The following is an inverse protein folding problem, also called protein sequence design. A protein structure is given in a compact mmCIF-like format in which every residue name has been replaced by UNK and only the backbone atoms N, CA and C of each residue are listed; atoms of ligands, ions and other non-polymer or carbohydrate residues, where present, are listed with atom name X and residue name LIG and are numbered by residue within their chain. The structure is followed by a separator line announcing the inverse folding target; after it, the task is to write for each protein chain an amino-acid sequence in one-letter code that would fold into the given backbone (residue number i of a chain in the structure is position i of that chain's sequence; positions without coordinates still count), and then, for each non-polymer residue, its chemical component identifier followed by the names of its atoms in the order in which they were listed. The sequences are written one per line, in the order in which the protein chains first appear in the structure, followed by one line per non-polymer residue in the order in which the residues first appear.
data_IF_154107160136
#
_entry.id   IF_154107160136
#
_cell.length_a   1.000
_cell.length_b   1.000
_cell.length_c   1.000
_cell.angle_alpha   90.00
_cell.angle_beta   90.00
_cell.angle_gamma   90.00
#
_symmetry.space_group_name_H-M   'P 1'
#
loop_
_entity.id
_entity.type
_entity.pdbx_description
1 polymer ?
#
# COMPACT_ATOMS: atom_id res chain seq x y z
N UNK A 1 17.84 3.35 -29.07
CA UNK A 1 17.85 2.15 -28.48
C UNK A 1 16.11 1.53 -28.62
N UNK A 2 15.78 0.56 -28.33
CA UNK A 2 14.70 -0.24 -28.61
C UNK A 2 13.67 0.54 -27.92
N UNK A 3 12.78 1.07 -28.75
CA UNK A 3 11.66 1.55 -28.20
C UNK A 3 10.56 0.82 -26.95
N UNK A 4 10.23 -0.24 -27.29
CA UNK A 4 9.68 -1.39 -26.43
C UNK A 4 10.40 -1.43 -25.09
N UNK A 5 12.00 -1.86 -24.94
CA UNK A 5 12.56 -1.83 -24.14
C UNK A 5 12.98 -0.21 -22.80
N UNK A 6 12.79 0.78 -23.44
CA UNK A 6 12.75 1.87 -22.61
C UNK A 6 11.32 2.22 -22.48
N UNK A 7 10.50 1.50 -22.80
CA UNK A 7 8.85 2.12 -22.10
C UNK A 7 9.13 1.19 -21.10
N UNK A 8 9.58 -0.24 -20.57
CA UNK A 8 9.43 -1.17 -19.87
C UNK A 8 10.50 -0.60 -18.64
N UNK A 9 11.62 -0.30 -19.04
CA UNK A 9 12.25 0.67 -18.39
C UNK A 9 11.92 2.17 -17.41
N UNK A 10 11.06 2.53 -18.36
CA UNK A 10 10.35 3.68 -17.95
C UNK A 10 9.35 3.52 -17.53
N UNK A 11 8.59 2.45 -16.99
CA UNK A 11 7.69 1.91 -16.24
C UNK A 11 7.83 1.27 -14.90
N UNK A 12 8.98 0.58 -15.28
CA UNK A 12 9.50 0.15 -13.82
C UNK A 12 9.95 1.15 -12.80
N UNK A 13 10.93 2.43 -13.30
CA UNK A 13 10.84 3.37 -12.31
C UNK A 13 10.09 4.20 -11.98
N UNK A 14 8.87 4.52 -12.92
CA UNK A 14 7.79 5.26 -12.40
C UNK A 14 7.07 4.39 -11.20
N UNK A 15 7.14 2.95 -11.63
CA UNK A 15 6.26 2.41 -10.38
C UNK A 15 6.98 2.33 -8.85
N UNK A 16 8.53 2.23 -9.04
CA UNK A 16 9.40 2.22 -7.88
C UNK A 16 9.34 3.67 -7.78
N UNK A 17 9.04 4.71 -8.12
CA UNK A 17 8.81 5.72 -7.35
C UNK A 17 7.84 5.98 -6.70
N UNK A 18 6.45 5.60 -7.63
CA UNK A 18 5.45 5.51 -6.54
C UNK A 18 5.31 4.60 -5.41
N UNK A 19 5.88 3.07 -5.34
CA UNK A 19 5.85 2.40 -4.11
C UNK A 19 6.59 2.84 -3.04
N UNK A 20 7.76 3.58 -3.39
CA UNK A 20 9.00 3.65 -2.49
C UNK A 20 9.04 4.97 -1.86
N UNK A 21 8.71 5.99 -2.72
CA UNK A 21 8.38 7.58 -2.25
C UNK A 21 6.84 8.06 -2.40
N UNK A 22 5.95 7.23 -3.02
CA UNK A 22 4.86 7.95 -3.27
C UNK A 22 4.93 9.06 -4.18
N UNK A 23 5.89 9.25 -4.84
CA UNK A 23 6.33 10.30 -5.69
C UNK A 23 5.60 9.79 -7.37
N UNK A 24 4.80 10.67 -8.08
CA UNK A 24 3.94 10.93 -8.98
C UNK A 24 2.09 10.46 -8.54
N UNK A 25 1.64 9.75 -9.57
CA UNK A 25 0.01 9.73 -9.26
C UNK A 25 0.11 8.20 -9.83
N UNK A 26 -1.35 7.33 -9.41
CA UNK A 26 -1.49 6.15 -9.84
C UNK A 26 -2.38 5.97 -10.71
N UNK A 27 -2.82 7.70 -11.29
CA UNK A 27 -3.49 7.45 -12.40
C UNK A 27 -2.22 7.60 -13.90
N UNK A 28 -1.63 8.35 -13.59
CA UNK A 28 -0.66 8.79 -14.48
C UNK A 28 0.15 6.88 -14.67
N UNK A 29 0.65 6.10 -13.49
CA UNK A 29 0.76 4.64 -13.91
C UNK A 29 -0.54 3.74 -14.88
N UNK A 30 -1.50 4.33 -14.49
CA UNK A 30 -2.93 3.41 -15.46
C UNK A 30 -3.40 3.74 -16.63
N UNK A 31 -2.93 4.72 -17.10
CA UNK A 31 -2.51 5.48 -18.42
C UNK A 31 -1.48 4.52 -18.51
N UNK A 32 -0.50 4.19 -18.70
CA UNK A 32 0.19 2.70 -19.37
C UNK A 32 0.03 1.28 -19.17
N UNK A 33 -1.49 1.14 -18.72
CA UNK A 33 -1.81 -0.54 -18.91
C UNK A 33 -3.03 -0.03 -20.40
N UNK A 34 -3.03 -1.42 -20.72
CA UNK A 34 -4.20 -1.12 -21.75
C UNK A 34 -5.87 -1.71 -20.63
N UNK A 35 -6.82 -1.41 -21.32
CA UNK A 35 -7.64 -1.63 -20.89
C UNK A 35 -8.15 -3.16 -20.52
N UNK A 36 -7.56 -3.62 -20.82
CA UNK A 36 -8.02 -5.56 -21.46
C UNK A 36 -6.58 -5.84 -20.57
N UNK A 37 -5.62 -5.07 -20.22
CA UNK A 37 -4.22 -5.60 -19.34
C UNK A 37 -4.70 -6.55 -18.27
N UNK A 38 -4.32 -7.57 -18.05
CA UNK A 38 -3.79 -8.39 -17.09
C UNK A 38 -2.43 -9.33 -16.57
N UNK A 39 -2.50 -9.21 -15.32
CA UNK A 39 -1.18 -9.89 -15.35
C UNK A 39 -1.01 -10.81 -13.77
N UNK A 40 0.06 -11.56 -13.97
CA UNK A 40 0.14 -12.75 -12.71
C UNK A 40 1.39 -12.24 -11.76
N UNK A 41 0.69 -11.78 -11.01
CA UNK A 41 1.54 -11.39 -9.41
C UNK A 41 2.15 -12.73 -8.84
N UNK A 42 3.48 -12.69 -8.51
CA UNK A 42 4.10 -13.74 -7.53
C UNK A 42 3.51 -14.82 -6.42
N UNK A 43 2.12 -13.52 -6.06
CA UNK A 43 1.54 -14.84 -5.48
C UNK A 43 0.53 -15.58 -6.08
N UNK A 44 0.27 -15.56 -7.57
CA UNK A 44 -0.01 -16.69 -8.18
C UNK A 44 -1.67 -16.00 -9.11
N UNK A 45 -2.10 -15.22 -7.91
CA UNK A 45 -3.41 -14.91 -8.38
C UNK A 45 -3.49 -13.97 -9.29
N UNK A 46 -4.36 -13.94 -10.82
CA UNK A 46 -4.63 -12.71 -11.53
C UNK A 46 -4.96 -11.87 -11.16
N UNK A 47 -4.66 -11.18 -11.45
CA UNK A 47 -4.72 -9.39 -11.82
C UNK A 47 -5.61 -8.87 -12.99
N UNK A 48 -6.59 -8.42 -12.52
CA UNK A 48 -7.08 -7.24 -14.07
C UNK A 48 -6.83 -6.36 -13.88
N UNK A 49 -7.35 -5.04 -14.89
CA UNK A 49 -7.19 -4.02 -15.37
C UNK A 49 -7.51 -3.33 -13.90
N UNK A 50 -8.88 -3.30 -13.36
CA UNK A 50 -9.56 -2.92 -12.09
C UNK A 50 -8.49 -3.30 -11.05
N UNK A 51 -8.26 -4.57 -10.63
CA UNK A 51 -7.91 -4.89 -9.40
C UNK A 51 -6.46 -4.16 -9.70
N UNK A 52 -5.48 -4.07 -10.53
CA UNK A 52 -4.42 -3.43 -11.28
C UNK A 52 -4.44 -2.09 -10.28
N UNK A 53 -5.29 -1.12 -10.64
CA UNK A 53 -5.85 -0.01 -10.53
C UNK A 53 -5.83 0.54 -9.23
N UNK A 54 -6.94 -0.64 -8.50
CA UNK A 54 -6.99 -0.36 -6.93
C UNK A 54 -5.92 -0.55 -6.44
N UNK A 55 -5.34 -1.65 -6.64
CA UNK A 55 -3.60 -1.70 -6.05
C UNK A 55 -2.61 -0.66 -6.17
N UNK A 56 -2.46 -0.03 -6.67
CA UNK A 56 -1.63 0.99 -7.07
C UNK A 56 -2.19 2.28 -6.34
N UNK A 57 -3.34 2.25 -6.07
CA UNK A 57 -4.05 3.21 -5.33
C UNK A 57 -4.04 3.19 -3.78
N UNK A 58 -3.89 2.15 -3.73
CA UNK A 58 -3.91 1.49 -1.88
C UNK A 58 -2.30 1.78 -2.00
N UNK A 59 -1.29 1.19 -2.33
CA UNK A 59 0.25 1.01 -2.17
C UNK A 59 1.00 2.87 -2.46
N UNK A 60 0.74 3.34 -3.24
CA UNK A 60 1.36 4.79 -3.20
C UNK A 60 0.70 5.72 -2.27
N UNK A 61 2.12 6.72 -1.14
CA UNK A 61 1.60 7.71 -0.38
C UNK A 61 1.50 7.36 1.22
N UNK A 62 1.76 5.78 1.31
CA UNK A 62 2.28 5.80 2.43
C UNK A 62 3.84 5.98 3.09
N UNK A 63 3.54 7.40 4.11
CA UNK A 63 4.48 7.64 4.90
C UNK A 63 4.77 5.70 5.36
N UNK A 64 6.35 5.70 5.58
CA UNK A 64 6.53 3.80 5.87
C UNK A 64 6.74 4.47 7.50
N UNK A 65 5.05 4.26 8.03
CA UNK A 65 5.43 3.90 9.75
C UNK A 65 4.36 3.07 10.41
N UNK A 66 4.39 2.28 9.45
CA UNK A 66 3.56 0.46 9.62
C UNK A 66 5.05 0.14 10.76
N UNK A 67 4.76 -0.15 11.60
CA UNK A 67 5.45 -1.39 12.88
C UNK A 67 4.53 -2.32 12.88
N UNK A 68 5.53 -3.37 12.18
CA UNK A 68 4.34 -4.57 12.55
C UNK A 68 4.50 -4.86 13.96
N UNK A 69 3.66 -4.07 14.54
CA UNK A 69 3.15 -4.91 16.31
C UNK A 69 2.87 -6.12 16.13
N UNK A 70 3.28 -7.60 15.56
CA UNK A 70 2.90 -8.31 16.09
C UNK A 70 2.74 -8.50 17.58
N UNK A 71 2.15 -8.83 18.34
CA UNK A 71 1.79 -9.02 20.36
C UNK A 71 0.60 -9.19 20.17
N UNK A 72 0.05 -10.08 20.41
CA UNK A 72 -1.18 -10.80 21.34
C UNK A 72 -0.47 -10.78 22.52
N UNK A 73 -0.96 -9.79 23.43
CA UNK A 73 -0.78 -9.89 25.03
C UNK A 73 -1.73 -9.34 25.46
N UNK A 74 -2.99 -9.40 25.91
CA UNK A 74 -3.36 -10.58 27.22
C UNK A 74 -3.93 -10.13 28.28
N UNK A 75 -5.75 -9.76 28.21
CA UNK A 75 -6.32 -9.39 29.23
C UNK A 75 -5.52 -9.88 30.65
N UNK A 76 -5.18 -8.63 31.17
CA UNK A 76 -4.56 -8.55 33.03
C UNK A 76 -4.65 -7.22 33.73
N UNK A 77 -5.38 -6.34 34.06
CA UNK A 77 -5.66 -5.89 35.33
C UNK A 77 -6.74 -5.24 35.55
N UNK A 78 -8.22 -5.12 35.32
CA UNK A 78 -8.77 -4.50 35.91
C UNK A 78 -9.19 -4.81 37.44
N UNK A 79 -8.39 -4.16 38.55
CA UNK A 79 -8.92 -4.05 39.98
C UNK A 79 -7.79 -2.95 40.54
N UNK A 80 -8.45 -1.96 40.78
CA UNK A 80 -7.38 -0.62 42.04
C UNK A 80 -8.04 0.91 41.42
N UNK A 81 -8.65 1.02 42.05
CA UNK A 81 -9.37 1.39 43.74
C UNK A 81 -10.59 2.55 43.62
N UNK A 82 -11.99 1.91 44.17
CA UNK A 82 -12.70 3.03 44.43
C UNK A 82 -11.71 3.59 46.42
N UNK A 83 -12.42 4.78 46.41
CA UNK A 83 -12.36 5.88 47.29
C UNK A 83 -11.79 7.07 47.13
N UNK A 84 -13.15 8.37 47.24
CA UNK A 84 -14.21 8.26 48.14
C UNK A 84 -13.81 9.88 48.51
N UNK A 85 -15.39 10.61 48.38
CA UNK A 85 -15.55 11.85 48.94
C UNK A 85 -14.64 13.68 48.53
N UNK A 86 -15.46 14.41 47.74
CA UNK A 86 -15.49 15.63 48.32
C UNK A 86 -15.10 16.33 49.05
N UNK A 87 -14.40 17.51 49.00
CA UNK A 87 -15.04 18.56 49.86
C UNK A 87 -15.04 20.17 48.72
N UNK A 88 -16.05 20.93 49.10
CA UNK A 88 -17.00 22.25 48.64
C UNK A 88 -16.35 23.45 48.04
#
# INVERSE_FOLDING_TARGET
MNPYLQEVLDAHVLIERWLSHGEGSAEALMKRFAADFTMIPLSGEKMDYPTVSRFFHHAGGKPSGVRYRSGSDGNHQRVARRRRSAIS
#
